data_IF_319380142748
#
_entry.id   IF_319380142748
#
_cell.length_a   1.000
_cell.length_b   1.000
_cell.length_c   1.000
_cell.angle_alpha   90.00
_cell.angle_beta   90.00
_cell.angle_gamma   90.00
#
_symmetry.space_group_name_H-M   'P 1'
#
loop_
_entity.id
_entity.type
_entity.pdbx_description
1 polymer ?
#
# COMPACT_ATOMS: atom_id res chain seq x y z
N UNK A 1 -7.34 -15.56 26.16
CA UNK A 1 -5.77 -15.05 25.96
C UNK A 1 -5.73 -15.24 24.40
N UNK A 2 -5.22 -13.61 24.27
CA UNK A 2 -4.88 -13.41 22.73
C UNK A 2 -3.26 -13.38 22.64
N UNK A 3 -3.10 -14.85 21.26
CA UNK A 3 -2.22 -15.24 21.00
C UNK A 3 -1.26 -14.69 19.99
N UNK A 4 -1.82 -13.81 19.37
CA UNK A 4 -0.92 -12.66 18.12
C UNK A 4 -1.55 -11.50 18.37
N UNK A 5 -0.31 -10.51 18.71
CA UNK A 5 -0.94 -9.04 18.58
C UNK A 5 -1.15 -8.67 17.28
N UNK A 6 -1.30 -9.32 15.90
CA UNK A 6 -0.90 -8.63 14.65
C UNK A 6 0.19 -9.08 13.99
N UNK A 7 0.21 -8.24 12.72
CA UNK A 7 0.76 -8.48 11.29
C UNK A 7 2.06 -7.81 11.59
N UNK A 8 3.40 -8.10 11.94
CA UNK A 8 4.63 -7.49 11.88
C UNK A 8 4.99 -6.54 10.81
N UNK A 9 5.38 -7.34 9.61
CA UNK A 9 5.54 -6.71 9.09
C UNK A 9 5.24 -7.33 7.45
N UNK A 10 4.93 -6.82 5.78
CA UNK A 10 4.58 -7.78 4.56
C UNK A 10 5.81 -7.65 4.19
N UNK A 11 6.09 -9.18 3.45
CA UNK A 11 7.60 -9.34 2.64
C UNK A 11 7.40 -9.30 1.37
N UNK A 12 8.02 -8.37 0.46
CA UNK A 12 7.79 -7.97 -0.80
C UNK A 12 9.24 -8.62 -1.84
N UNK A 13 9.14 -8.69 -3.12
CA UNK A 13 10.41 -8.87 -4.14
C UNK A 13 9.86 -8.00 -4.58
N UNK A 14 11.43 -7.48 -4.84
CA UNK A 14 11.70 -6.15 -6.01
C UNK A 14 12.93 -6.54 -6.97
N UNK A 15 12.70 -5.79 -8.15
CA UNK A 15 13.65 -6.62 -8.89
C UNK A 15 15.17 -4.97 -8.43
N UNK A 16 14.52 -3.80 -7.81
CA UNK A 16 15.47 -2.53 -7.88
C UNK A 16 15.32 -2.27 -6.28
N UNK A 17 15.31 -2.68 -5.17
CA UNK A 17 15.61 -2.02 -3.85
C UNK A 17 15.32 -0.49 -3.75
N UNK A 18 16.47 0.21 -4.73
CA UNK A 18 16.79 1.63 -4.51
C UNK A 18 15.50 2.29 -4.90
N UNK A 19 14.80 1.75 -5.92
CA UNK A 19 13.91 2.11 -6.65
C UNK A 19 12.83 2.08 -5.74
N UNK A 20 12.54 1.14 -4.79
CA UNK A 20 10.96 0.52 -4.57
C UNK A 20 11.19 1.75 -3.29
N UNK A 21 12.22 1.52 -2.13
CA UNK A 21 12.35 2.27 -1.19
C UNK A 21 11.91 3.85 -1.79
N UNK A 22 12.89 4.25 -2.55
CA UNK A 22 12.26 5.97 -2.81
C UNK A 22 11.15 6.45 -2.72
N UNK A 23 10.71 5.16 -4.21
CA UNK A 23 9.03 5.29 -4.16
C UNK A 23 8.00 5.68 -2.56
N UNK A 24 8.36 4.82 -1.85
CA UNK A 24 7.81 4.77 -0.74
C UNK A 24 7.98 6.00 0.43
N UNK A 25 9.37 6.43 0.08
CA UNK A 25 9.76 7.80 0.86
C UNK A 25 9.48 8.93 0.21
N UNK A 26 8.97 9.23 -1.28
CA UNK A 26 8.46 10.44 -1.93
C UNK A 26 7.01 10.39 -1.61
N UNK A 27 6.28 9.28 -1.41
CA UNK A 27 5.20 9.01 -1.50
C UNK A 27 4.21 9.42 -0.07
N UNK A 28 4.85 8.73 0.80
CA UNK A 28 4.23 8.43 2.27
C UNK A 28 5.23 8.94 3.20
N UNK A 29 5.87 9.92 3.05
CA UNK A 29 7.47 10.23 4.13
C UNK A 29 7.69 8.87 4.60
N UNK A 30 7.79 7.72 4.04
CA UNK A 30 8.38 6.28 4.92
C UNK A 30 9.71 6.55 5.34
N UNK A 31 9.83 6.28 7.02
CA UNK A 31 11.00 5.92 7.07
C UNK A 31 11.55 4.80 7.07
N UNK A 32 12.48 4.41 6.81
CA UNK A 32 13.42 3.16 6.16
C UNK A 32 14.61 3.00 7.11
N UNK A 33 14.76 1.63 7.20
CA UNK A 33 15.87 0.74 8.07
C UNK A 33 17.26 1.23 7.10
N UNK A 34 18.32 0.50 7.68
CA UNK A 34 19.73 0.34 6.91
C UNK A 34 19.58 -0.62 5.69
N UNK A 35 19.93 -0.55 5.08
CA UNK A 35 19.98 -1.65 3.70
C UNK A 35 21.09 -2.80 4.45
N UNK A 36 20.22 -3.91 4.48
CA UNK A 36 20.97 -4.90 4.97
C UNK A 36 21.15 -6.03 3.50
N UNK A 37 22.69 -6.59 3.54
CA UNK A 37 23.04 -7.17 2.24
C UNK A 37 23.83 -8.53 3.17
N UNK A 38 23.56 -9.53 1.72
CA UNK A 38 24.11 -10.90 2.52
C UNK A 38 24.34 -10.82 0.83
N UNK A 39 24.82 -12.47 0.96
CA UNK A 39 25.66 -12.69 -0.73
C UNK A 39 24.51 -13.19 -1.62
N UNK A 40 24.33 -12.17 -2.48
CA UNK A 40 23.13 -12.07 -3.84
C UNK A 40 21.51 -11.16 -3.11
N UNK A 41 21.67 -11.05 -1.81
CA UNK A 41 20.41 -10.13 -0.77
C UNK A 41 20.65 -9.36 -0.68
N UNK A 42 19.42 -8.10 -1.03
CA UNK A 42 19.61 -6.94 -0.73
C UNK A 42 17.97 -6.96 0.16
N UNK A 43 18.07 -5.93 1.12
CA UNK A 43 16.80 -6.27 1.78
C UNK A 43 16.56 -4.77 2.77
N UNK A 44 15.75 -3.83 3.03
CA UNK A 44 15.30 -3.08 4.00
C UNK A 44 13.85 -3.23 4.45
N UNK A 45 13.68 -2.43 5.45
CA UNK A 45 12.32 -2.44 6.13
C UNK A 45 12.17 -0.94 5.69
N UNK A 46 10.50 -0.86 5.18
CA UNK A 46 10.38 0.42 5.22
C UNK A 46 8.64 0.96 5.79
N UNK A 47 8.90 1.50 6.58
CA UNK A 47 7.72 1.47 7.83
C UNK A 47 6.26 2.49 7.23
N UNK A 48 5.52 2.28 6.93
CA UNK A 48 4.22 2.69 7.05
C UNK A 48 3.32 3.36 8.10
N UNK A 49 4.33 4.37 8.91
CA UNK A 49 3.17 4.66 10.06
C UNK A 49 4.47 3.64 10.98
N UNK A 50 3.21 3.60 12.42
CA UNK A 50 4.20 3.28 13.43
C UNK A 50 4.03 1.78 13.50
N UNK A 51 3.31 0.91 13.15
CA UNK A 51 2.97 -0.60 13.40
C UNK A 51 3.45 -1.61 12.43
N UNK A 52 3.51 -1.49 11.40
CA UNK A 52 3.44 -2.43 10.16
C UNK A 52 5.10 -1.67 8.85
N UNK A 53 5.15 -2.82 8.89
CA UNK A 53 6.26 -2.64 7.49
C UNK A 53 6.42 -3.57 6.59
N UNK A 54 6.66 -2.54 5.08
CA UNK A 54 6.96 -3.16 4.02
C UNK A 54 8.49 -4.22 4.27
N UNK A 55 9.15 -5.32 3.81
CA UNK A 55 9.96 -5.67 4.15
C UNK A 55 10.80 -6.04 2.65
N UNK A 56 10.81 -5.50 1.26
CA UNK A 56 11.41 -5.52 -0.05
C UNK A 56 12.70 -6.16 -0.18
N UNK A 57 12.62 -7.32 -0.83
CA UNK A 57 13.94 -7.81 -1.00
C UNK A 57 14.41 -8.03 -2.78
N UNK A 58 15.11 -7.70 -2.93
CA UNK A 58 16.00 -7.81 -4.20
C UNK A 58 16.95 -9.33 -4.01
N UNK A 59 16.68 -9.71 -5.36
CA UNK A 59 17.24 -10.68 -5.11
C UNK A 59 18.32 -11.35 -6.52
N UNK A 60 19.66 -10.83 -6.64
CA UNK A 60 19.96 -11.36 -7.51
C UNK A 60 20.23 -12.39 -8.70
N UNK A 61 19.34 -13.64 -8.20
CA UNK A 61 19.75 -15.05 -8.54
C UNK A 61 18.25 -14.98 -9.22
N UNK A 62 17.21 -14.05 -8.88
CA UNK A 62 16.00 -14.65 -9.66
C UNK A 62 15.44 -13.60 -10.67
N UNK A 63 15.48 -14.43 -11.69
CA UNK A 63 14.83 -13.42 -12.97
C UNK A 63 13.33 -12.81 -12.80
N UNK A 64 13.17 -11.41 -12.90
CA UNK A 64 11.69 -10.92 -12.90
C UNK A 64 10.89 -11.56 -13.37
N UNK A 65 9.58 -12.19 -12.69
CA UNK A 65 8.31 -12.98 -12.85
C UNK A 65 7.10 -12.19 -13.41
N UNK A 66 6.36 -12.48 -13.75
CA UNK A 66 5.61 -11.87 -14.56
C UNK A 66 4.56 -11.05 -13.36
N UNK A 67 4.51 -9.64 -13.65
CA UNK A 67 3.10 -9.34 -12.33
C UNK A 67 2.07 -10.18 -12.34
N UNK A 68 1.23 -10.06 -11.30
CA UNK A 68 0.27 -10.79 -11.36
C UNK A 68 -1.29 -9.45 -11.13
N UNK A 69 -2.28 -10.23 -11.89
CA UNK A 69 -3.58 -9.44 -11.77
C UNK A 69 -3.87 -9.56 -10.24
N UNK A 70 -5.57 -8.75 -10.08
CA UNK A 70 -5.68 -8.87 -8.92
C UNK A 70 -6.41 -9.84 -9.38
N UNK A 71 -6.87 -10.61 -7.78
CA UNK A 71 -7.83 -11.50 -7.61
C UNK A 71 -7.17 -13.11 -8.02
N UNK A 72 -6.02 -12.87 -8.75
CA UNK A 72 -5.21 -14.26 -8.72
C UNK A 72 -4.81 -14.98 -7.23
N UNK A 73 -5.29 -16.63 -7.47
CA UNK A 73 -5.09 -17.36 -6.20
C UNK A 73 -3.71 -17.56 -5.91
N UNK A 74 -3.22 -17.65 -4.53
CA UNK A 74 -2.65 -18.20 -3.77
C UNK A 74 -1.11 -17.05 -3.82
N UNK A 75 -1.45 -15.60 -3.80
CA UNK A 75 -0.16 -14.36 -3.24
C UNK A 75 -1.45 -13.55 -2.49
N UNK A 76 -0.45 -12.59 -1.82
CA UNK A 76 -1.39 -11.51 -1.66
C UNK A 76 -1.85 -10.51 -2.57
N UNK A 77 -3.14 -10.66 -2.60
CA UNK A 77 -4.25 -9.73 -3.20
C UNK A 77 -3.66 -7.95 -3.49
N UNK A 78 -3.99 -7.43 -2.27
CA UNK A 78 -3.59 -6.43 -2.29
C UNK A 78 -3.29 -6.52 -0.39
N UNK A 79 -3.13 -5.15 -0.06
CA UNK A 79 -3.08 -4.33 1.45
C UNK A 79 -3.22 -3.52 1.58
N UNK A 80 -4.02 -2.85 2.67
CA UNK A 80 -4.36 -1.43 2.96
C UNK A 80 -3.76 -0.65 4.46
N UNK A 81 -3.43 0.16 3.57
CA UNK A 81 -3.15 1.86 4.77
C UNK A 81 -3.92 2.80 5.40
N UNK A 82 -3.60 2.88 5.81
CA UNK A 82 -4.91 4.11 6.94
C UNK A 82 -4.07 5.21 7.07
N UNK A 83 -4.87 6.24 6.28
CA UNK A 83 -4.91 7.45 5.94
C UNK A 83 -5.26 8.45 7.76
N UNK A 84 -4.50 9.36 8.09
CA UNK A 84 -5.20 10.04 9.37
C UNK A 84 -6.68 10.69 9.13
N UNK A 85 -6.98 11.40 7.98
CA UNK A 85 -8.15 12.20 7.50
C UNK A 85 -7.74 12.25 5.45
N UNK A 86 -8.76 12.89 5.79
CA UNK A 86 -9.23 13.33 3.61
C UNK A 86 -8.26 13.84 2.94
N UNK A 87 -8.04 15.23 4.27
CA UNK A 87 -6.74 16.02 3.73
C UNK A 87 -5.42 15.30 2.98
N UNK A 88 -4.90 14.41 4.02
CA UNK A 88 -3.64 13.30 3.79
C UNK A 88 -4.36 12.55 2.71
N UNK A 89 -5.45 11.74 2.14
CA UNK A 89 -5.64 10.81 1.29
C UNK A 89 -5.15 11.85 0.39
N UNK A 90 -6.15 13.15 0.18
CA UNK A 90 -5.47 14.21 -1.05
C UNK A 90 -4.11 14.40 -1.54
N UNK A 91 -3.54 14.75 -0.66
CA UNK A 91 -2.31 14.90 -0.54
C UNK A 91 -0.98 13.42 -0.92
N UNK A 92 -1.96 12.46 -0.75
CA UNK A 92 -1.82 11.08 -0.83
C UNK A 92 -1.24 10.52 -2.41
N UNK A 93 -2.88 11.20 -2.89
CA UNK A 93 -3.38 10.84 -4.13
C UNK A 93 -2.20 11.80 -5.16
N UNK A 94 -1.97 13.29 -4.59
CA UNK A 94 -1.84 14.34 -5.98
C UNK A 94 -0.16 13.34 -5.93
N UNK A 95 0.48 12.80 -4.92
CA UNK A 95 2.04 12.61 -4.89
C UNK A 95 2.06 11.23 -5.87
N UNK A 96 0.93 10.60 -6.05
CA UNK A 96 0.71 9.19 -6.54
C UNK A 96 0.78 9.95 -7.85
N UNK A 97 0.01 10.51 -8.38
CA UNK A 97 0.05 11.40 -9.29
C UNK A 97 1.05 12.05 -9.94
N UNK A 98 2.03 12.71 -9.28
CA UNK A 98 3.29 12.88 -9.67
C UNK A 98 3.89 11.56 -10.17
N UNK A 99 3.79 10.58 -9.26
CA UNK A 99 5.18 9.70 -9.47
C UNK A 99 4.10 8.59 -11.18
N UNK A 100 3.24 8.71 -11.66
CA UNK A 100 2.35 7.81 -12.36
C UNK A 100 3.37 8.52 -13.72
N UNK A 101 3.96 7.91 -15.08
CA UNK A 101 5.40 8.05 -15.34
C UNK A 101 4.53 6.96 -16.69
N UNK A 102 3.57 6.73 -17.07
CA UNK A 102 2.48 6.45 -17.69
C UNK A 102 2.13 4.78 -17.72
N UNK A 103 2.95 4.26 -16.39
CA UNK A 103 2.44 2.83 -15.92
C UNK A 103 0.93 2.88 -15.19
N UNK A 104 0.73 3.95 -15.01
CA UNK A 104 -0.75 4.12 -14.21
C UNK A 104 -0.14 3.75 -12.63
N UNK A 105 0.19 4.51 -11.62
CA UNK A 105 0.58 3.75 -10.16
C UNK A 105 -0.88 3.99 -9.54
N UNK A 106 -1.91 5.08 -9.96
CA UNK A 106 -3.45 5.10 -9.64
C UNK A 106 -4.27 5.51 -10.19
N UNK A 107 -5.80 5.22 -10.64
CA UNK A 107 -6.73 6.01 -11.38
C UNK A 107 -6.59 7.17 -10.75
N UNK A 108 -6.25 7.48 -9.22
CA UNK A 108 -6.52 8.85 -8.52
C UNK A 108 -7.96 8.92 -8.83
N UNK A 109 -9.09 7.99 -8.41
CA UNK A 109 -10.12 8.07 -7.93
C UNK A 109 -10.55 7.35 -6.96
N UNK A 110 -11.27 8.56 -5.75
CA UNK A 110 -11.37 7.91 -4.97
C UNK A 110 -13.29 7.11 -4.70
N UNK A 111 -12.85 6.87 -3.89
CA UNK A 111 -14.33 5.40 -3.96
C UNK A 111 -14.48 5.45 -2.68
N UNK A 112 -15.78 5.94 -2.39
CA UNK A 112 -16.80 5.76 -0.87
C UNK A 112 -17.52 4.56 -0.90
N UNK A 113 -16.72 3.74 0.27
CA UNK A 113 -17.59 2.52 0.46
C UNK A 113 -18.54 2.34 1.39
N UNK A 114 -19.40 4.00 2.13
CA UNK A 114 -20.02 4.29 3.01
C UNK A 114 -19.22 4.44 4.14
N UNK A 115 -18.38 3.22 5.24
CA UNK A 115 -17.86 3.59 6.54
C UNK A 115 -16.19 4.29 6.12
N UNK A 116 -15.67 3.86 4.99
CA UNK A 116 -14.46 4.50 4.22
C UNK A 116 -14.26 5.21 3.27
N UNK A 117 -13.30 5.79 2.75
CA UNK A 117 -12.96 6.22 1.54
C UNK A 117 -11.75 5.50 0.94
N UNK A 118 -11.76 5.26 -0.38
CA UNK A 118 -10.49 4.73 -0.69
C UNK A 118 -9.94 4.64 -1.63
N UNK A 119 -8.60 5.29 -2.21
CA UNK A 119 -7.78 5.39 -3.08
C UNK A 119 -6.74 4.26 -3.34
N UNK A 120 -7.19 3.23 -4.87
CA UNK A 120 -6.29 2.51 -5.17
C UNK A 120 -4.92 2.91 -5.60
N UNK A 121 -3.82 1.95 -5.55
CA UNK A 121 -3.04 2.20 -6.05
C UNK A 121 -1.82 1.16 -6.51
N UNK A 122 -0.95 1.31 -7.15
CA UNK A 122 0.31 0.03 -7.47
C UNK A 122 1.38 0.33 -7.11
N UNK A 123 2.32 -0.47 -6.36
CA UNK A 123 3.89 0.02 -6.34
C UNK A 123 4.20 -0.24 -7.47
N UNK A 124 5.97 0.14 -7.54
CA UNK A 124 6.96 -0.04 -8.50
C UNK A 124 6.65 -1.40 -9.53
N UNK A 125 6.71 -2.32 -8.32
CA UNK A 125 6.72 -3.85 -8.70
C UNK A 125 5.34 -4.23 -8.99
N UNK A 126 4.58 -3.52 -9.12
CA UNK A 126 3.38 -4.17 -9.57
C UNK A 126 2.38 -4.64 -7.86
N UNK A 127 2.23 -4.70 -7.08
CA UNK A 127 1.93 -4.87 -5.87
C UNK A 127 0.60 -3.96 -5.89
N UNK A 128 -0.66 -4.44 -5.48
CA UNK A 128 -1.99 -3.74 -5.34
C UNK A 128 -1.97 -3.39 -3.82
N UNK A 129 -2.34 -1.69 -3.80
CA UNK A 129 -2.80 -1.02 -2.60
C UNK A 129 -3.72 -0.65 -2.74
N UNK A 130 -4.28 -0.07 -1.36
CA UNK A 130 -5.60 0.82 -0.90
C UNK A 130 -5.00 1.72 -0.10
N UNK A 131 -5.02 3.24 -0.13
CA UNK A 131 -5.13 3.87 1.02
C UNK A 131 -6.91 4.27 1.83
N UNK A 132 -6.78 4.44 2.55
CA UNK A 132 -8.32 4.11 3.49
C UNK A 132 -8.42 4.81 4.28
N UNK A 133 -9.60 6.03 5.20
CA UNK A 133 -9.54 6.94 5.82
C UNK A 133 -10.64 6.58 5.82
N UNK A 134 -10.87 5.97 7.56
CA UNK A 134 -12.09 5.40 8.34
C UNK A 134 -13.32 7.03 8.72
N UNK A 135 -14.53 6.55 8.60
CA UNK A 135 -15.21 7.99 9.03
C UNK A 135 -16.23 7.39 10.28
N UNK A 136 -16.10 8.52 11.29
CA UNK A 136 -16.42 8.36 12.38
C UNK A 136 -16.05 7.34 13.22
N UNK A 137 -15.04 7.57 13.17
CA UNK A 137 -13.85 6.57 14.25
C UNK A 137 -14.19 5.24 14.05
N UNK A 138 -14.57 4.83 13.00
CA UNK A 138 -14.97 2.89 13.06
C UNK A 138 -13.33 2.61 12.38
N UNK A 139 -12.98 1.35 13.20
CA UNK A 139 -12.09 0.78 13.05
C UNK A 139 -12.63 -0.43 11.86
N UNK A 140 -11.53 -0.82 11.29
CA UNK A 140 -11.79 -2.00 9.85
C UNK A 140 -12.20 -3.43 10.31
N UNK A 141 -11.91 -3.05 11.41
CA UNK A 141 -12.80 -4.69 12.25
C UNK A 141 -13.62 -4.41 12.35
N UNK A 142 -14.42 -2.88 12.88
CA UNK A 142 -15.79 -3.05 13.35
C UNK A 142 -16.51 -2.90 11.63
N UNK A 143 -16.13 -2.22 10.92
CA UNK A 143 -16.49 -2.72 9.73
C UNK A 143 -17.31 -4.01 9.02
N UNK A 144 -15.97 -4.82 9.34
CA UNK A 144 -16.13 -6.56 8.75
C UNK A 144 -17.26 -6.90 10.12
N UNK A 145 -17.42 -6.61 11.09
CA UNK A 145 -18.67 -7.19 11.86
C UNK A 145 -19.82 -6.40 11.54
N UNK A 146 -20.09 -5.61 11.32
CA UNK A 146 -21.43 -4.93 10.81
C UNK A 146 -21.71 -5.21 9.49
N UNK A 147 -21.03 -6.05 8.44
CA UNK A 147 -21.35 -6.13 6.99
C UNK A 147 -21.67 -4.40 6.29
N UNK A 148 -20.88 -3.67 6.16
CA UNK A 148 -21.85 -2.44 5.87
C UNK A 148 -21.41 -1.80 4.73
N UNK A 149 -21.08 -2.72 3.98
CA UNK A 149 -20.25 -2.14 2.58
C UNK A 149 -21.59 -2.09 1.24
N UNK A 150 -21.55 -0.92 1.27
CA UNK A 150 -21.98 -0.45 -0.03
C UNK A 150 -20.92 0.14 -0.85
N UNK A 151 -21.02 -0.46 -2.16
CA UNK A 151 -20.15 0.55 -2.95
C UNK A 151 -20.74 1.84 -3.49
N UNK A 152 -20.60 3.06 -3.10
CA UNK A 152 -21.12 3.56 -3.95
C UNK A 152 -19.68 4.85 -4.61
N UNK A 153 -20.22 4.95 -6.13
CA UNK A 153 -18.91 5.98 -6.90
C UNK A 153 -18.94 7.06 -6.36
N UNK A 154 -17.81 7.56 -5.95
CA UNK A 154 -17.66 9.06 -5.86
C UNK A 154 -17.18 9.76 -7.15
N UNK A 155 -17.71 10.64 -7.91
CA UNK A 155 -17.32 11.89 -8.66
C UNK A 155 -15.95 12.28 -7.49
N UNK A 156 -14.73 12.11 -9.24
CA UNK A 156 -13.65 13.29 -8.73
C UNK A 156 -14.11 13.86 -7.82
N UNK A 157 -13.65 14.32 -6.23
CA UNK A 157 -13.47 15.47 -5.38
C UNK A 157 -12.94 16.60 -6.33
N UNK A 158 -13.66 17.10 -7.11
CA UNK A 158 -13.21 18.54 -7.62
C UNK A 158 -12.74 19.43 -6.57
N UNK A 159 -11.09 19.42 -6.23
CA UNK A 159 -10.72 20.99 -4.92
C UNK A 159 -11.20 22.36 -6.16
#
# INVERSE_FOLDING_TARGET
MKLVDGISHVATVTDDLDRMVAFYQRVFDAEVSEVMEEEGLRHQFVYLGDQVALHPFELSWKEPDKRFEMFDRGRLDHFGVTAPNVDALLELRDRLLAENDGDGATDAQIRDFGALYSLHYVDPDGVHLEINVFKDSWTELEMLKRGAWTTVQLEPIRV
#
